data_IF_347884864171
#
_entry.id   IF_347884864171
#
_cell.length_a   1.000
_cell.length_b   1.000
_cell.length_c   1.000
_cell.angle_alpha   90.00
_cell.angle_beta   90.00
_cell.angle_gamma   90.00
#
_symmetry.space_group_name_H-M   'P 1'
#
loop_
_entity.id
_entity.type
_entity.pdbx_description
1 polymer ?
#
# COMPACT_ATOMS: atom_id res chain seq x y z
N UNK A 1 -11.07 -29.14 -40.65
CA UNK A 1 -9.79 -29.32 -39.98
C UNK A 1 -9.42 -30.96 -40.79
N UNK A 2 -8.80 -31.66 -41.19
CA UNK A 2 -8.43 -32.72 -41.44
C UNK A 2 -7.28 -33.72 -40.50
N UNK A 3 -6.71 -34.35 -39.93
CA UNK A 3 -5.78 -34.95 -39.47
C UNK A 3 -4.83 -35.39 -40.97
N UNK A 4 -3.75 -35.43 -40.55
CA UNK A 4 -2.48 -35.60 -41.13
C UNK A 4 -2.79 -37.15 -42.09
N UNK A 5 -3.69 -38.00 -42.12
CA UNK A 5 -4.15 -39.33 -42.49
C UNK A 5 -5.69 -39.00 -43.41
N UNK A 6 -6.00 -37.23 -42.84
CA UNK A 6 -6.92 -37.09 -44.12
C UNK A 6 -8.48 -37.08 -43.04
N UNK A 7 -8.51 -37.93 -41.92
CA UNK A 7 -9.36 -37.99 -41.53
C UNK A 7 -10.46 -36.69 -40.87
N UNK A 8 -11.53 -36.24 -40.88
CA UNK A 8 -11.78 -35.44 -40.43
C UNK A 8 -12.15 -35.20 -38.48
N UNK A 9 -11.14 -33.94 -38.71
CA UNK A 9 -10.88 -34.15 -36.92
C UNK A 9 -12.65 -33.66 -36.27
N UNK A 10 -12.84 -34.50 -35.45
CA UNK A 10 -14.45 -34.21 -34.64
C UNK A 10 -14.55 -33.03 -34.28
N UNK A 11 -15.50 -32.33 -34.86
CA UNK A 11 -15.65 -30.97 -33.95
C UNK A 11 -17.34 -30.82 -34.01
N UNK A 12 -17.21 -29.99 -32.77
CA UNK A 12 -18.82 -29.82 -32.17
C UNK A 12 -19.12 -28.24 -32.97
N UNK A 13 -20.45 -28.28 -33.45
CA UNK A 13 -21.20 -26.75 -33.93
C UNK A 13 -21.76 -26.63 -32.73
N UNK A 14 -21.10 -25.07 -32.05
CA UNK A 14 -21.84 -24.12 -31.07
C UNK A 14 -22.85 -23.10 -31.94
N UNK A 15 -22.37 -23.16 -32.81
CA UNK A 15 -23.77 -22.34 -33.57
C UNK A 15 -24.90 -21.96 -33.65
N UNK A 16 -25.65 -23.36 -33.64
CA UNK A 16 -27.12 -23.67 -33.27
C UNK A 16 -27.17 -23.57 -31.45
N UNK A 17 -26.33 -23.84 -30.76
CA UNK A 17 -26.21 -23.93 -29.60
C UNK A 17 -26.30 -22.61 -28.29
N UNK A 18 -25.62 -21.82 -28.74
CA UNK A 18 -24.93 -20.26 -28.17
C UNK A 18 -25.96 -19.56 -28.90
N UNK A 19 -26.92 -18.59 -28.22
CA UNK A 19 -27.36 -17.47 -28.62
C UNK A 19 -26.62 -16.57 -28.83
N UNK A 20 -27.48 -15.94 -30.09
CA UNK A 20 -26.30 -14.84 -30.97
C UNK A 20 -26.03 -13.48 -29.82
N UNK A 21 -27.38 -13.23 -28.70
CA UNK A 21 -27.38 -12.47 -27.97
C UNK A 21 -26.29 -12.77 -26.90
N UNK A 22 -25.76 -13.68 -26.62
CA UNK A 22 -24.75 -14.19 -25.69
C UNK A 22 -23.70 -13.46 -25.86
N UNK A 23 -23.67 -13.89 -27.32
CA UNK A 23 -21.82 -13.17 -27.76
C UNK A 23 -22.13 -12.22 -27.81
N UNK A 24 -22.80 -11.45 -28.69
CA UNK A 24 -23.35 -10.09 -28.79
C UNK A 24 -22.56 -9.18 -27.50
N UNK A 25 -23.07 -10.04 -26.29
CA UNK A 25 -22.93 -9.54 -24.72
C UNK A 25 -21.58 -9.73 -24.49
N UNK A 26 -21.31 -10.36 -24.73
CA UNK A 26 -19.64 -11.10 -24.66
C UNK A 26 -19.02 -9.99 -25.31
N UNK A 27 -18.86 -10.20 -26.20
CA UNK A 27 -18.46 -9.03 -28.07
C UNK A 27 -18.39 -7.68 -27.05
N UNK A 28 -19.38 -7.47 -26.70
CA UNK A 28 -19.75 -5.68 -26.18
C UNK A 28 -18.87 -5.96 -24.71
N UNK A 29 -19.08 -6.48 -23.78
CA UNK A 29 -17.84 -6.50 -22.26
C UNK A 29 -16.21 -6.28 -22.67
N UNK A 30 -16.03 -7.60 -23.71
CA UNK A 30 -14.57 -7.69 -24.05
C UNK A 30 -14.12 -6.82 -24.72
N UNK A 31 -14.57 -6.16 -25.73
CA UNK A 31 -13.84 -5.02 -26.05
C UNK A 31 -14.78 -3.66 -26.21
N UNK A 32 -14.95 -3.56 -25.01
CA UNK A 32 -15.27 -2.27 -24.34
C UNK A 32 -14.21 -1.17 -24.31
N UNK A 33 -14.41 0.05 -24.32
CA UNK A 33 -13.25 0.74 -24.58
C UNK A 33 -13.45 1.60 -22.69
N UNK A 34 -14.90 1.13 -22.30
CA UNK A 34 -14.83 1.66 -21.06
C UNK A 34 -13.95 1.17 -19.85
N UNK A 35 -13.69 1.93 -18.68
CA UNK A 35 -13.13 1.61 -17.78
C UNK A 35 -14.05 0.18 -16.79
N UNK A 36 -14.72 0.32 -16.60
CA UNK A 36 -16.04 -0.39 -16.51
C UNK A 36 -16.67 -0.82 -17.39
N UNK A 37 -16.27 -1.96 -17.82
CA UNK A 37 -17.35 -2.59 -18.96
C UNK A 37 -18.72 -2.79 -18.97
N UNK A 38 -18.98 -3.03 -17.65
CA UNK A 38 -20.47 -3.72 -17.22
C UNK A 38 -21.44 -2.29 -16.87
N UNK A 39 -20.39 -1.01 -16.90
CA UNK A 39 -20.79 0.06 -16.22
C UNK A 39 -22.24 0.59 -16.44
N UNK A 40 -22.59 -0.07 -17.77
CA UNK A 40 -24.53 0.43 -17.98
C UNK A 40 -25.12 -0.28 -17.45
N UNK A 41 -24.81 -1.37 -17.10
CA UNK A 41 -25.94 -2.37 -16.16
C UNK A 41 -26.17 -2.92 -15.03
N UNK A 42 -24.87 -2.03 -14.50
CA UNK A 42 -23.86 -1.52 -12.89
C UNK A 42 -25.37 -1.82 -11.99
N UNK A 43 -26.52 -0.91 -12.17
CA UNK A 43 -27.44 -0.40 -11.56
C UNK A 43 -28.48 -1.79 -11.33
N UNK A 44 -28.38 -2.46 -12.42
CA UNK A 44 -29.57 -3.35 -13.07
C UNK A 44 -28.85 -4.79 -12.34
N UNK A 45 -27.87 -4.49 -11.63
CA UNK A 45 -27.27 -5.88 -10.78
C UNK A 45 -27.94 -6.34 -9.28
N UNK A 46 -28.23 -7.34 -9.24
CA UNK A 46 -28.79 -7.75 -7.89
C UNK A 46 -27.88 -7.40 -6.27
N UNK A 47 -28.58 -6.85 -5.59
CA UNK A 47 -27.33 -6.19 -4.42
C UNK A 47 -26.77 -7.28 -3.53
N UNK A 48 -27.51 -8.03 -3.52
CA UNK A 48 -26.88 -9.62 -3.01
C UNK A 48 -25.51 -10.11 -3.46
N UNK A 49 -26.03 -9.78 -4.97
CA UNK A 49 -24.91 -10.85 -5.29
C UNK A 49 -23.00 -9.86 -5.97
N UNK A 50 -23.92 -8.52 -5.85
CA UNK A 50 -22.50 -7.71 -5.37
C UNK A 50 -21.54 -7.51 -4.08
N UNK A 51 -22.65 -7.80 -3.27
CA UNK A 51 -21.82 -7.62 -2.05
C UNK A 51 -21.51 -8.59 -1.53
N UNK A 52 -21.90 -10.35 -2.32
CA UNK A 52 -21.26 -11.61 -2.42
C UNK A 52 -20.31 -11.52 -2.71
N UNK A 53 -19.86 -10.82 -4.21
CA UNK A 53 -18.57 -10.91 -5.06
C UNK A 53 -17.85 -10.00 -4.61
N UNK A 54 -17.99 -8.96 -3.51
CA UNK A 54 -17.17 -7.95 -3.22
C UNK A 54 -16.67 -8.61 -1.46
N UNK A 55 -17.39 -9.61 -1.38
CA UNK A 55 -16.66 -10.16 -0.13
C UNK A 55 -15.61 -11.03 -0.52
N UNK A 56 -15.60 -11.97 -1.99
CA UNK A 56 -14.40 -12.57 -2.39
C UNK A 56 -13.41 -11.84 -2.91
N UNK A 57 -13.83 -10.68 -3.55
CA UNK A 57 -12.92 -9.84 -3.61
C UNK A 57 -11.69 -9.35 -2.80
N UNK A 58 -12.34 -9.08 -1.51
CA UNK A 58 -11.54 -8.59 -0.60
C UNK A 58 -10.62 -9.95 -0.03
N UNK A 59 -11.53 -11.25 -0.32
CA UNK A 59 -10.91 -12.46 0.29
C UNK A 59 -9.35 -12.68 -0.88
N UNK A 60 -9.76 -12.62 -2.40
CA UNK A 60 -8.48 -12.48 -3.04
C UNK A 60 -7.74 -11.80 -3.11
N UNK A 61 -7.93 -10.17 -2.55
CA UNK A 61 -7.01 -9.30 -2.40
C UNK A 61 -5.91 -9.81 -1.47
N UNK A 62 -6.32 -10.43 -0.07
CA UNK A 62 -5.72 -10.42 1.08
C UNK A 62 -4.50 -12.21 0.56
N UNK A 63 -5.53 -12.54 -0.27
CA UNK A 63 -4.27 -13.60 -0.56
C UNK A 63 -3.11 -13.55 -1.19
N UNK A 64 -3.39 -12.32 -1.95
CA UNK A 64 -2.47 -12.23 -3.18
C UNK A 64 -1.44 -11.27 -2.57
N UNK A 65 -2.20 -10.32 -1.36
CA UNK A 65 -0.77 -9.88 -0.85
C UNK A 65 -0.72 -10.45 0.03
N UNK A 66 -0.93 -12.33 0.60
CA UNK A 66 -0.36 -12.70 1.54
C UNK A 66 0.42 -13.82 1.07
N UNK A 67 0.93 -13.54 -0.54
CA UNK A 67 1.67 -14.57 -1.06
C UNK A 67 3.13 -14.06 -1.41
N UNK A 68 2.83 -12.59 -1.32
CA UNK A 68 4.16 -11.45 -1.27
C UNK A 68 4.73 -11.53 -0.16
N UNK A 69 3.41 -11.74 1.46
CA UNK A 69 4.12 -11.77 2.76
C UNK A 69 4.57 -12.89 2.57
N UNK A 70 4.44 -14.33 2.55
CA UNK A 70 4.75 -15.74 2.67
C UNK A 70 6.25 -15.40 1.97
N UNK A 71 6.48 -15.12 0.63
CA UNK A 71 8.05 -14.92 0.13
C UNK A 71 8.74 -14.05 0.84
N UNK A 72 8.43 -13.53 2.10
CA UNK A 72 9.24 -12.34 2.94
C UNK A 72 9.67 -13.06 3.93
N UNK A 73 8.73 -14.07 4.56
CA UNK A 73 8.74 -14.57 5.82
C UNK A 73 10.03 -16.02 5.15
N UNK A 74 9.63 -16.63 4.18
CA UNK A 74 10.82 -17.65 4.10
C UNK A 74 12.21 -16.71 3.93
N UNK A 75 12.34 -15.83 3.28
CA UNK A 75 13.68 -15.07 3.20
C UNK A 75 14.12 -14.46 4.50
N UNK A 76 13.12 -14.35 5.40
CA UNK A 76 13.66 -13.42 6.87
C UNK A 76 13.35 -14.85 7.77
N UNK A 77 13.36 -16.24 7.30
CA UNK A 77 13.32 -17.45 8.49
C UNK A 77 12.08 -17.05 9.68
N UNK A 78 11.38 -16.96 8.73
CA UNK A 78 9.78 -16.37 9.39
C UNK A 78 9.74 -15.09 10.69
N UNK A 79 10.58 -14.30 10.42
CA UNK A 79 10.46 -13.24 11.38
C UNK A 79 9.78 -12.48 11.17
N UNK A 80 8.57 -12.47 11.60
CA UNK A 80 7.13 -11.57 11.84
C UNK A 80 7.21 -9.86 11.66
N UNK A 81 8.45 -9.71 12.91
CA UNK A 81 8.78 -8.64 12.93
C UNK A 81 9.95 -7.70 11.97
N UNK A 82 10.20 -8.43 11.19
CA UNK A 82 11.34 -7.93 10.36
C UNK A 82 10.34 -7.87 8.99
N UNK A 83 9.35 -8.98 8.54
CA UNK A 83 8.30 -8.53 7.55
C UNK A 83 7.30 -7.75 7.55
N UNK A 84 6.83 -7.31 9.15
CA UNK A 84 6.09 -6.10 9.20
C UNK A 84 6.81 -4.86 8.89
N UNK A 85 7.63 -4.57 9.19
CA UNK A 85 8.90 -3.87 9.10
C UNK A 85 8.96 -3.27 7.73
N UNK A 86 9.23 -4.23 7.00
CA UNK A 86 9.46 -4.19 4.89
C UNK A 86 8.10 -3.73 4.71
N UNK A 87 6.89 -4.84 5.36
CA UNK A 87 5.44 -4.16 4.51
C UNK A 87 5.17 -2.72 4.76
N UNK A 88 5.32 -2.22 6.14
CA UNK A 88 5.04 -0.93 6.49
C UNK A 88 6.07 0.22 5.52
N UNK A 89 6.91 -0.12 5.76
CA UNK A 89 7.67 0.90 5.12
C UNK A 89 7.35 1.12 3.35
N UNK A 90 7.13 -0.03 2.97
CA UNK A 90 6.54 -0.07 1.10
C UNK A 90 5.39 0.78 1.05
N UNK A 91 4.80 0.07 2.11
CA UNK A 91 3.37 1.12 2.52
C UNK A 91 3.51 2.74 2.57
N UNK A 92 4.71 3.53 3.33
CA UNK A 92 4.95 4.85 3.30
C UNK A 92 5.07 5.14 2.16
N UNK A 93 5.84 4.25 0.92
CA UNK A 93 6.14 4.69 -0.03
C UNK A 93 4.86 4.83 -1.32
N UNK A 94 3.77 4.44 -1.05
CA UNK A 94 2.61 4.29 -2.02
C UNK A 94 2.26 5.19 -3.26
N UNK A 95 1.77 5.18 -4.39
CA UNK A 95 2.54 4.04 -4.81
C UNK A 95 4.00 4.51 -5.73
N UNK A 96 4.88 6.15 -5.76
CA UNK A 96 6.00 5.93 -6.54
C UNK A 96 7.13 5.98 -5.94
N UNK A 97 7.59 5.70 -4.82
CA UNK A 97 8.62 5.36 -4.13
C UNK A 97 8.26 3.99 -3.06
N UNK A 98 6.96 3.29 -3.53
CA UNK A 98 7.30 1.76 -2.86
C UNK A 98 8.50 0.44 -3.12
N UNK A 99 8.79 0.42 -4.32
CA UNK A 99 10.36 0.35 -3.96
C UNK A 99 11.47 0.61 -3.20
N UNK A 100 11.91 2.04 -3.61
CA UNK A 100 12.38 2.36 -2.70
C UNK A 100 12.84 2.02 -1.29
N UNK A 101 11.57 2.54 -1.08
CA UNK A 101 11.30 2.25 0.37
C UNK A 101 11.44 0.32 0.97
N UNK A 102 10.96 -0.46 0.25
CA UNK A 102 11.03 -2.38 -0.05
C UNK A 102 12.86 -2.08 0.25
N UNK A 103 13.51 -1.13 -0.31
CA UNK A 103 15.11 -1.40 -0.84
C UNK A 103 15.57 -0.90 0.61
N UNK A 104 15.32 0.39 1.32
CA UNK A 104 15.40 0.91 2.00
C UNK A 104 15.28 -0.36 3.39
N UNK A 105 14.16 -1.12 3.21
CA UNK A 105 14.15 -1.98 4.51
C UNK A 105 15.07 -2.96 4.75
N UNK A 106 15.54 -3.28 3.16
CA UNK A 106 16.46 -4.52 3.36
C UNK A 106 17.70 -4.02 3.49
N UNK A 107 18.23 -3.03 3.29
CA UNK A 107 19.73 -2.17 3.54
C UNK A 107 19.63 -1.71 4.79
N UNK A 108 18.28 -1.58 5.49
CA UNK A 108 18.29 -1.35 7.06
C UNK A 108 17.37 -2.12 7.79
N UNK A 109 17.99 -3.54 7.86
CA UNK A 109 17.04 -4.08 8.49
C UNK A 109 16.29 -3.91 10.09
N UNK A 110 15.18 -4.28 10.75
CA UNK A 110 14.56 -3.87 11.95
C UNK A 110 15.57 -4.24 13.07
N UNK A 111 16.56 -5.42 13.04
CA UNK A 111 17.27 -6.06 13.69
C UNK A 111 18.11 -4.56 14.24
N UNK A 112 19.17 -3.92 12.83
CA UNK A 112 19.89 -3.34 12.96
C UNK A 112 19.23 -1.53 13.60
N UNK A 113 18.57 -1.28 13.13
CA UNK A 113 17.72 0.01 13.76
C UNK A 113 17.59 -0.45 15.08
N UNK A 114 17.24 -1.31 15.71
CA UNK A 114 16.40 -1.71 17.33
C UNK A 114 18.04 -1.97 17.85
N UNK A 115 18.73 -2.81 17.45
CA UNK A 115 20.71 -2.70 18.21
C UNK A 115 21.26 -1.29 18.30
N UNK A 116 20.81 -0.16 16.88
CA UNK A 116 21.79 0.69 17.00
C UNK A 116 21.59 1.93 17.28
N UNK A 117 19.94 2.25 17.43
CA UNK A 117 18.97 3.47 17.35
C UNK A 117 18.80 3.83 18.69
N UNK A 118 19.46 4.03 19.43
CA UNK A 118 19.32 4.32 20.90
C UNK A 118 18.42 5.52 20.85
N UNK A 119 18.14 6.28 20.37
CA UNK A 119 17.79 7.88 20.52
C UNK A 119 16.70 7.73 19.05
N UNK A 120 16.22 8.97 18.38
CA UNK A 120 15.44 9.61 17.41
C UNK A 120 16.25 9.97 16.23
N UNK A 121 18.07 10.82 16.92
CA UNK A 121 18.67 11.57 15.81
C UNK A 121 19.61 9.78 15.55
N UNK A 122 20.22 8.92 16.34
CA UNK A 122 20.90 7.71 15.84
C UNK A 122 19.89 7.21 15.05
N UNK A 123 18.75 6.82 14.84
CA UNK A 123 17.49 5.82 14.00
C UNK A 123 17.39 6.83 12.83
N UNK A 124 17.07 8.22 12.97
CA UNK A 124 17.28 8.88 11.42
C UNK A 124 18.78 8.80 11.10
N UNK A 125 19.72 8.83 11.20
CA UNK A 125 21.03 8.94 10.78
C UNK A 125 21.28 7.67 9.86
N UNK A 126 20.98 6.34 10.41
CA UNK A 126 20.75 5.35 9.97
C UNK A 126 19.94 4.68 8.83
N UNK A 127 18.60 5.94 8.93
CA UNK A 127 17.89 5.20 7.68
C UNK A 127 17.90 6.45 6.60
N UNK A 128 18.33 7.59 6.93
CA UNK A 128 18.75 8.48 5.96
C UNK A 128 19.63 8.04 5.29
N UNK A 129 20.91 7.74 5.99
CA UNK A 129 22.31 7.19 5.44
C UNK A 129 22.33 5.96 4.50
N UNK A 130 21.44 5.09 5.39
CA UNK A 130 21.16 4.23 3.97
C UNK A 130 20.63 4.53 3.47
N UNK A 131 19.12 5.15 3.16
CA UNK A 131 18.91 5.49 1.82
C UNK A 131 19.56 6.53 1.23
N UNK A 132 21.06 6.49 1.29
CA UNK A 132 21.79 7.67 0.24
C UNK A 132 21.25 8.79 0.40
N UNK A 133 20.83 9.27 1.45
CA UNK A 133 20.18 11.15 1.02
C UNK A 133 21.26 11.64 2.38
N UNK A 134 22.63 11.20 2.67
CA UNK A 134 23.18 12.12 3.76
C UNK A 134 24.79 11.94 3.01
N UNK A 135 24.37 11.90 1.58
CA UNK A 135 25.83 12.49 0.91
C UNK A 135 26.10 13.79 0.42
N UNK A 136 25.35 14.90 0.87
CA UNK A 136 25.24 16.13 0.36
C UNK A 136 26.09 16.96 1.41
N UNK A 137 26.40 18.11 0.80
CA UNK A 137 27.27 18.83 1.66
C UNK A 137 25.68 19.91 2.11
N UNK A 138 25.52 19.78 3.68
CA UNK A 138 24.43 20.58 4.68
C UNK A 138 25.26 21.78 5.13
N UNK A 139 24.32 23.04 4.99
CA UNK A 139 24.23 23.97 5.59
C UNK A 139 24.04 24.14 6.81
N UNK A 140 23.22 23.64 7.38
CA UNK A 140 22.26 23.49 8.30
C UNK A 140 23.05 21.92 9.51
N UNK A 141 22.80 22.59 10.62
CA UNK A 141 23.81 21.56 11.88
C UNK A 141 22.56 20.59 11.59
N UNK A 142 21.28 20.21 12.07
CA UNK A 142 20.27 18.82 11.84
C UNK A 142 21.08 18.13 10.77
N UNK A 143 20.85 18.20 9.67
CA UNK A 143 21.46 17.52 8.76
C UNK A 143 23.19 17.21 8.80
N UNK A 144 23.88 17.79 8.79
CA UNK A 144 25.60 18.10 9.87
C UNK A 144 25.72 16.90 10.60
N UNK A 145 24.65 16.70 11.63
CA UNK A 145 24.86 15.44 12.58
C UNK A 145 24.32 14.18 12.19
N UNK A 146 23.20 14.58 11.73
CA UNK A 146 23.12 12.93 10.80
C UNK A 146 23.62 12.52 10.29
N UNK A 147 24.44 13.66 9.81
CA UNK A 147 26.18 12.88 8.32
C UNK A 147 26.98 12.29 9.36
N UNK A 148 27.14 13.22 10.46
CA UNK A 148 28.51 12.49 11.00
C UNK A 148 28.33 11.47 11.80
N UNK A 149 26.86 11.50 12.12
CA UNK A 149 26.78 10.35 12.86
C UNK A 149 26.66 9.01 12.00
N UNK A 150 25.39 8.91 11.04
CA UNK A 150 26.05 8.06 10.09
C UNK A 150 27.28 7.86 9.21
N UNK A 151 28.01 8.30 9.45
CA UNK A 151 29.46 8.17 8.81
C UNK A 151 30.21 7.06 10.39
N UNK A 152 29.87 7.42 11.05
CA UNK A 152 31.03 6.54 12.36
C UNK A 152 30.07 4.79 12.54
N UNK A 153 29.06 5.56 12.23
CA UNK A 153 27.92 4.18 12.05
C UNK A 153 28.39 2.78 10.86
N UNK A 154 28.59 3.70 9.71
CA UNK A 154 29.25 3.55 8.37
C UNK A 154 30.21 2.69 8.44
N UNK A 155 31.30 3.15 8.93
CA UNK A 155 32.47 2.61 8.96
C UNK A 155 32.45 1.18 10.43
N UNK A 156 31.71 1.88 11.29
CA UNK A 156 31.34 1.08 12.73
C UNK A 156 30.94 -0.86 12.28
N UNK A 157 30.10 -0.78 11.86
CA UNK A 157 29.12 -1.40 11.25
C UNK A 157 28.96 -2.18 9.97
N UNK A 158 30.47 -1.79 8.90
CA UNK A 158 30.57 -1.76 7.53
C UNK A 158 29.35 -2.05 6.38
N UNK A 159 28.99 -0.68 7.03
CA UNK A 159 27.59 -0.60 6.17
C UNK A 159 27.55 -0.06 4.71
N UNK A 160 26.45 -0.99 3.84
CA UNK A 160 26.66 -0.19 2.27
C UNK A 160 25.17 0.55 2.08
N UNK A 161 24.97 2.10 2.35
CA UNK A 161 24.41 2.64 1.56
C UNK A 161 23.55 1.92 0.22
N UNK A 162 22.18 2.13 -0.23
CA UNK A 162 21.79 1.97 -1.38
C UNK A 162 21.62 3.53 -2.07
N UNK A 163 21.43 4.00 -3.79
CA UNK A 163 21.84 5.22 -4.05
C UNK A 163 20.34 6.32 -3.61
N UNK A 164 21.10 7.19 -3.05
CA UNK A 164 19.81 8.36 -3.40
C UNK A 164 19.17 8.80 -4.60
N UNK A 165 19.29 8.42 -5.65
CA UNK A 165 18.79 8.85 -7.22
C UNK A 165 17.79 7.58 -7.23
N UNK A 166 17.83 6.73 -6.14
CA UNK A 166 16.48 5.91 -6.23
C UNK A 166 15.14 6.78 -6.22
N UNK A 167 14.72 7.55 -5.02
CA UNK A 167 14.13 8.36 -4.97
C UNK A 167 13.19 9.26 -5.60
N UNK A 168 12.55 9.48 -5.77
CA UNK A 168 11.38 10.08 -6.54
C UNK A 168 10.31 11.47 -6.13
N UNK A 169 10.58 12.44 -6.23
CA UNK A 169 10.51 13.82 -5.26
C UNK A 169 9.40 13.94 -6.39
N UNK A 170 9.34 14.14 -7.87
CA UNK A 170 8.49 14.58 -9.12
C UNK A 170 7.09 14.48 -8.97
N UNK A 171 6.09 15.49 -9.13
CA UNK A 171 4.99 14.85 -9.22
C UNK A 171 4.06 14.32 -7.56
N UNK A 172 4.80 14.52 -6.97
CA UNK A 172 4.84 14.40 -5.72
C UNK A 172 4.41 15.18 -4.42
N UNK A 173 3.37 15.58 -3.74
CA UNK A 173 2.59 16.49 -2.64
C UNK A 173 3.89 16.26 -1.35
N UNK A 174 4.51 17.55 -1.07
CA UNK A 174 5.63 17.53 -0.14
C UNK A 174 5.53 16.71 0.83
N UNK A 175 3.85 16.30 1.53
CA UNK A 175 3.68 15.74 2.96
C UNK A 175 3.87 13.89 2.44
N UNK A 176 4.15 13.67 1.76
CA UNK A 176 4.08 12.63 0.58
C UNK A 176 5.64 12.33 0.27
N UNK A 177 6.72 13.32 0.67
CA UNK A 177 8.25 13.13 0.20
C UNK A 177 8.94 11.93 1.16
N UNK A 178 9.26 10.90 0.16
CA UNK A 178 10.35 9.67 1.09
C UNK A 178 10.90 10.61 2.07
N UNK A 179 11.72 11.72 2.44
CA UNK A 179 11.80 11.85 3.39
C UNK A 179 11.32 12.40 4.41
N UNK A 180 10.36 12.80 4.64
CA UNK A 180 9.33 13.20 5.22
C UNK A 180 8.99 11.72 6.36
N UNK A 181 8.37 10.66 5.17
CA UNK A 181 8.13 9.57 5.20
C UNK A 181 9.00 8.68 6.29
N UNK A 182 10.41 8.86 5.96
CA UNK A 182 11.75 8.14 6.61
C UNK A 182 11.76 8.39 7.90
N UNK A 183 11.67 10.07 8.51
CA UNK A 183 11.44 10.72 9.63
C UNK A 183 10.42 9.86 10.36
N UNK A 184 9.20 9.64 9.57
CA UNK A 184 8.06 9.91 10.41
C UNK A 184 8.37 8.20 10.43
N UNK A 185 9.03 6.96 9.64
CA UNK A 185 9.08 5.79 10.12
C UNK A 185 10.18 5.56 11.33
N UNK A 186 11.54 6.00 11.27
CA UNK A 186 12.23 6.65 12.27
C UNK A 186 11.37 6.55 13.86
N UNK A 187 10.57 7.64 13.75
CA UNK A 187 9.76 7.87 15.34
C UNK A 187 9.01 6.51 15.64
N UNK A 188 8.46 6.19 14.90
CA UNK A 188 7.39 4.99 15.00
C UNK A 188 8.41 3.90 15.39
N UNK A 189 9.07 3.33 14.71
CA UNK A 189 10.15 2.18 15.12
C UNK A 189 10.56 2.06 16.57
N UNK A 190 11.41 3.06 16.81
CA UNK A 190 12.12 3.45 17.97
C UNK A 190 11.16 3.70 19.14
N UNK A 191 10.28 4.37 18.71
CA UNK A 191 8.72 4.20 20.45
C UNK A 191 7.76 3.57 20.50
N UNK A 192 7.98 2.33 19.30
CA UNK A 192 6.98 1.28 19.42
C UNK A 192 7.33 -0.31 19.41
N UNK A 193 9.09 -0.26 19.30
CA UNK A 193 9.46 -1.87 18.92
C UNK A 193 9.28 -2.52 20.27
N UNK A 194 9.04 -3.78 19.98
CA UNK A 194 8.94 -4.46 18.93
C UNK A 194 7.17 -4.42 18.79
N UNK A 195 7.06 -3.70 16.97
CA UNK A 195 6.14 -2.76 16.68
C UNK A 195 4.84 -3.98 16.22
N UNK A 196 5.11 -4.86 15.49
CA UNK A 196 4.49 -6.10 14.69
C UNK A 196 3.47 -6.56 16.37
N UNK A 197 4.07 -6.90 17.54
CA UNK A 197 3.36 -7.40 18.87
C UNK A 197 2.13 -6.22 19.18
N UNK A 198 2.89 -4.80 19.48
CA UNK A 198 1.95 -4.17 19.76
C UNK A 198 0.76 -4.33 19.01
N UNK A 199 0.86 -3.89 17.44
CA UNK A 199 0.06 -4.28 16.27
C UNK A 199 -1.05 -5.77 16.86
N UNK A 200 -0.63 -6.58 16.72
CA UNK A 200 -1.44 -7.66 17.98
C UNK A 200 -2.62 -7.21 18.86
N UNK A 201 -1.49 -6.91 20.06
CA UNK A 201 -2.42 -6.47 21.27
C UNK A 201 -3.16 -5.15 20.45
N UNK A 202 -3.07 -4.38 20.17
CA UNK A 202 -4.07 -3.20 19.91
C UNK A 202 -5.82 -3.87 20.24
N UNK A 203 -6.70 -3.34 20.21
CA UNK A 203 -7.77 -3.49 20.67
C UNK A 203 -8.71 -3.03 19.32
N UNK A 204 -8.09 -1.88 18.46
CA UNK A 204 -8.53 -1.56 17.66
C UNK A 204 -8.15 -0.58 16.43
N UNK A 205 -9.02 0.04 16.10
CA UNK A 205 -8.22 1.46 14.76
C UNK A 205 -7.55 2.80 15.74
N UNK A 206 -8.09 3.40 17.13
CA UNK A 206 -7.19 4.02 17.52
C UNK A 206 -6.47 3.46 18.31
N UNK A 207 -6.11 1.93 18.82
CA UNK A 207 -4.76 2.06 19.57
C UNK A 207 -3.80 2.19 18.14
N UNK A 208 -4.01 1.60 17.13
CA UNK A 208 -3.05 1.07 16.22
C UNK A 208 -2.58 2.88 15.70
N UNK A 209 -3.45 3.57 15.78
CA UNK A 209 -3.22 4.91 15.17
C UNK A 209 -2.63 5.63 15.58
N UNK A 210 -2.68 5.53 17.48
CA UNK A 210 -1.61 6.35 18.68
C UNK A 210 -0.35 5.10 18.21
N UNK A 211 0.01 4.38 17.87
CA UNK A 211 1.11 3.16 17.74
C UNK A 211 1.78 4.40 16.23
N UNK A 212 1.23 4.40 15.70
CA UNK A 212 1.65 5.25 14.34
C UNK A 212 1.88 6.62 14.27
N UNK A 213 1.37 7.26 15.18
CA UNK A 213 1.19 8.40 15.48
C UNK A 213 2.38 9.35 16.43
N UNK A 214 3.43 9.34 15.92
CA UNK A 214 4.85 9.37 16.36
C UNK A 214 5.51 10.59 15.79
N UNK A 215 5.56 11.50 16.42
CA UNK A 215 6.50 12.81 15.73
C UNK A 215 8.46 12.64 15.57
N UNK A 216 8.35 12.95 14.37
CA UNK A 216 9.77 13.06 13.76
C UNK A 216 10.60 14.35 14.73
N UNK A 217 12.02 14.12 14.26
CA UNK A 217 12.51 15.19 14.82
C UNK A 217 12.26 16.59 14.43
N UNK A 218 12.29 18.12 15.18
CA UNK A 218 12.04 19.27 15.32
C UNK A 218 12.00 19.59 13.91
N UNK A 219 13.45 19.72 13.12
CA UNK A 219 13.86 19.72 11.54
C UNK A 219 12.25 19.33 10.27
N UNK A 220 11.46 17.91 10.71
CA UNK A 220 10.93 18.03 9.73
C UNK A 220 9.34 18.57 10.38
N UNK A 221 9.36 19.35 11.14
CA UNK A 221 7.80 20.11 11.65
C UNK A 221 7.67 21.17 10.56
N UNK A 222 9.34 21.92 9.77
CA UNK A 222 9.13 23.33 8.79
C UNK A 222 9.71 22.66 7.75
N UNK A 223 10.49 21.25 7.26
CA UNK A 223 11.18 20.83 6.28
C UNK A 223 10.62 19.69 5.40
N UNK A 224 10.43 19.99 4.56
CA UNK A 224 10.25 18.53 3.98
C UNK A 224 11.70 17.54 2.65
N UNK A 225 12.53 18.52 3.26
CA UNK A 225 13.45 17.76 2.22
C UNK A 225 15.05 18.58 2.54
N UNK A 226 16.14 17.86 3.00
CA UNK A 226 17.91 18.66 2.99
C UNK A 226 17.80 19.66 2.37
N UNK A 227 18.03 21.08 2.92
CA UNK A 227 18.56 22.31 2.52
C UNK A 227 20.16 21.67 2.12
N UNK A 228 20.00 22.26 0.38
CA UNK A 228 21.03 21.90 -0.35
C UNK A 228 21.90 23.45 -0.79
N UNK A 229 23.09 23.91 -0.59
CA UNK A 229 23.60 24.80 -1.42
C UNK A 229 22.94 24.97 -2.75
N UNK A 230 22.41 26.24 -3.19
CA UNK A 230 22.19 26.90 -4.59
C UNK A 230 20.91 26.12 -4.94
N UNK A 231 20.11 25.25 -3.98
CA UNK A 231 18.35 25.31 -4.13
C UNK A 231 17.47 26.24 -3.39
N UNK A 232 16.81 27.46 -4.16
CA UNK A 232 16.37 28.04 -3.37
C UNK A 232 15.17 27.76 -2.75
N UNK A 233 14.79 28.38 -1.70
CA UNK A 233 14.03 28.62 -0.38
C UNK A 233 12.68 27.68 -0.62
N UNK A 234 12.10 28.08 -1.52
CA UNK A 234 10.97 27.87 -2.04
C UNK A 234 10.96 26.29 -2.89
N UNK A 235 11.30 25.40 -2.47
CA UNK A 235 11.54 23.75 -3.06
C UNK A 235 12.24 22.84 -1.14
N UNK A 236 12.69 23.83 -0.30
CA UNK A 236 12.46 23.25 1.02
C UNK A 236 11.74 23.93 2.31
N UNK A 237 11.38 25.09 2.23
CA UNK A 237 10.51 26.18 3.43
C UNK A 237 9.06 26.47 3.06
N UNK A 238 8.23 25.33 3.81
CA UNK A 238 7.23 25.96 3.88
C UNK A 238 6.20 25.37 4.00
N UNK A 239 5.85 24.60 5.55
CA UNK A 239 4.15 24.59 5.34
C UNK A 239 3.40 26.10 5.78
N UNK A 240 2.51 25.97 4.38
CA UNK A 240 1.15 27.19 5.21
C UNK A 240 0.98 26.72 6.29
N UNK A 241 0.86 27.66 7.23
CA UNK A 241 -0.30 27.44 8.56
C UNK A 241 -1.35 26.60 8.39
N UNK A 242 -1.51 25.41 9.00
CA UNK A 242 -2.61 24.47 8.51
C UNK A 242 -4.06 25.34 8.38
N UNK A 243 -4.53 25.33 7.12
CA UNK A 243 -5.52 26.14 6.87
C UNK A 243 -6.81 25.82 7.59
N UNK A 244 -6.69 24.76 8.14
CA UNK A 244 -7.89 23.80 8.55
C UNK A 244 -7.19 23.23 10.45
N UNK A 245 -8.83 23.61 11.11
CA UNK A 245 -8.47 22.12 12.16
C UNK A 245 -8.38 21.13 11.74
N UNK A 246 -7.05 20.32 12.31
CA UNK A 246 -6.61 18.60 12.05
C UNK A 246 -5.11 18.68 11.82
N UNK A 247 -4.71 19.70 10.67
CA UNK A 247 -3.41 19.45 10.51
C UNK A 247 -2.70 19.88 11.42
N UNK A 248 -1.94 18.70 11.69
CA UNK A 248 -0.57 19.18 13.08
C UNK A 248 0.61 19.34 12.32
N UNK A 249 1.00 21.22 12.46
CA UNK A 249 2.04 21.44 11.94
C UNK A 249 3.48 20.78 12.86
N UNK A 250 3.21 19.92 13.59
CA UNK A 250 4.67 19.03 13.65
C UNK A 250 5.20 17.74 12.99
N UNK A 251 4.67 17.94 11.58
CA UNK A 251 5.19 16.62 10.61
C UNK A 251 4.77 15.70 11.13
N UNK A 252 3.94 14.83 11.63
CA UNK A 252 3.12 13.79 12.15
C UNK A 252 2.44 13.23 10.78
N UNK A 253 1.87 12.12 10.84
CA UNK A 253 1.15 11.80 9.69
C UNK A 253 -0.41 12.06 10.21
N UNK A 254 -1.11 12.45 8.76
CA UNK A 254 -2.47 12.71 8.45
C UNK A 254 -3.39 11.49 8.38
N UNK A 255 -4.48 11.65 9.11
CA UNK A 255 -5.42 10.52 9.21
C UNK A 255 -5.33 9.68 7.98
N UNK A 256 -5.16 10.29 6.85
CA UNK A 256 -5.52 9.38 5.70
C UNK A 256 -3.89 8.31 5.48
N UNK A 257 -2.96 9.26 5.72
CA UNK A 257 -1.61 7.77 5.74
C UNK A 257 -1.80 7.01 6.46
N UNK A 258 -2.29 7.21 7.80
CA UNK A 258 -2.89 6.23 8.87
C UNK A 258 -3.37 4.91 8.61
N UNK A 259 -5.12 5.70 7.66
CA UNK A 259 -5.97 4.52 7.16
C UNK A 259 -4.90 3.80 5.94
N UNK A 260 -4.09 4.19 5.37
CA UNK A 260 -3.79 3.60 4.21
C UNK A 260 -2.66 2.75 4.85
N UNK A 261 -1.99 3.21 5.92
CA UNK A 261 -0.66 1.89 6.58
C UNK A 261 -1.40 0.92 7.53
N UNK A 262 -2.94 1.43 8.10
CA UNK A 262 -3.45 0.03 8.66
C UNK A 262 -4.07 -0.78 7.28
N UNK A 263 -4.64 -0.19 6.09
CA UNK A 263 -4.97 -1.25 4.96
C UNK A 263 -4.02 -2.00 4.61
N UNK A 264 -2.60 -1.23 4.13
CA UNK A 264 -1.86 -1.92 3.61
C UNK A 264 -0.76 -2.59 4.39
N UNK A 265 -0.64 -2.23 4.99
CA UNK A 265 0.00 -3.13 6.10
C UNK A 265 -0.07 -3.95 7.18
N UNK A 266 -1.22 -2.90 8.38
CA UNK A 266 -1.43 -4.22 9.08
C UNK A 266 -2.77 -5.11 9.01
N UNK A 267 -3.71 -4.34 8.27
CA UNK A 267 -4.76 -5.64 8.06
C UNK A 267 -4.03 -7.07 7.21
N UNK A 268 -3.28 -6.59 6.16
CA UNK A 268 -2.71 -8.04 5.46
C UNK A 268 -1.80 -8.62 6.63
N UNK A 269 -1.18 -8.08 7.00
CA UNK A 269 0.03 -9.05 7.57
C UNK A 269 -1.20 -9.47 9.44
N UNK A 270 -2.01 -8.71 10.03
CA UNK A 270 -2.12 -9.62 10.66
C UNK A 270 -3.76 -10.80 10.41
N UNK A 271 -3.99 -10.82 8.89
CA UNK A 271 -5.05 -11.76 8.27
C UNK A 271 -4.26 -13.03 8.15
N UNK A 272 -2.37 -12.73 7.51
CA UNK A 272 -1.45 -13.64 7.21
C UNK A 272 -1.10 -14.30 8.40
N UNK A 273 -1.53 -13.49 9.44
CA UNK A 273 -0.97 -14.08 10.86
C UNK A 273 -1.67 -15.09 11.30
N UNK A 274 -3.02 -14.58 11.54
CA UNK A 274 -4.08 -15.14 12.23
C UNK A 274 -4.23 -16.50 10.95
N UNK A 275 -4.13 -16.62 9.87
CA UNK A 275 -4.11 -18.04 9.14
C UNK A 275 -2.91 -18.70 9.52
N UNK A 276 -1.80 -18.51 9.78
CA UNK A 276 -0.52 -19.45 10.10
C UNK A 276 -0.73 -19.66 11.61
N UNK A 277 -1.33 -19.19 12.10
CA UNK A 277 -1.31 -19.72 13.99
C UNK A 277 -3.07 -20.04 13.77
N UNK A 278 -3.94 -20.43 12.51
CA UNK A 278 -5.19 -20.51 13.37
C UNK A 278 -5.95 -20.13 14.11
N UNK A 279 -5.51 -18.73 13.93
CA UNK A 279 -6.23 -17.75 14.81
C UNK A 279 -7.67 -16.34 13.76
N UNK A 280 -8.59 -17.47 13.81
CA UNK A 280 -9.76 -16.74 13.17
C UNK A 280 -10.31 -15.41 13.65
N UNK A 281 -9.98 -15.08 15.24
CA UNK A 281 -10.16 -14.07 15.85
C UNK A 281 -9.05 -13.04 15.07
N UNK A 282 -8.24 -12.83 14.65
CA UNK A 282 -6.85 -11.98 14.03
C UNK A 282 -7.65 -11.80 13.11
N UNK A 283 -7.96 -12.77 12.39
CA UNK A 283 -8.38 -12.72 10.76
C UNK A 283 -9.60 -11.77 10.86
N UNK A 284 -10.73 -12.03 12.12
CA UNK A 284 -12.06 -11.38 11.96
C UNK A 284 -11.53 -10.00 12.16
N UNK A 285 -10.78 -9.52 13.21
CA UNK A 285 -9.73 -8.31 13.38
C UNK A 285 -9.50 -7.95 12.15
N UNK A 286 -9.22 -8.30 11.37
CA UNK A 286 -8.07 -7.97 10.23
C UNK A 286 -9.44 -7.20 9.27
N UNK A 287 -10.59 -7.89 8.75
CA UNK A 287 -11.42 -7.29 7.95
C UNK A 287 -12.47 -6.25 8.96
N UNK A 288 -12.69 -6.38 9.67
CA UNK A 288 -13.43 -5.14 10.96
C UNK A 288 -12.35 -4.16 10.87
N UNK A 289 -11.32 -4.21 10.89
CA UNK A 289 -10.33 -3.00 10.96
C UNK A 289 -10.70 -2.22 9.30
N UNK A 290 -10.86 -3.03 8.55
CA UNK A 290 -11.49 -2.32 7.32
C UNK A 290 -12.81 -1.71 7.28
N UNK A 291 -13.93 -2.45 7.79
CA UNK A 291 -15.44 -1.78 7.98
C UNK A 291 -14.97 -0.68 9.20
N UNK A 292 -14.11 -0.29 9.74
CA UNK A 292 -14.09 0.45 10.75
C UNK A 292 -13.17 2.00 10.37
N UNK A 293 -12.85 1.86 8.98
CA UNK A 293 -12.26 2.70 8.02
C UNK A 293 -13.35 3.24 7.13
N UNK A 294 -12.56 4.55 6.94
CA UNK A 294 -13.54 5.37 5.86
C UNK A 294 -13.00 5.28 4.47
N UNK A 295 -14.03 4.92 3.39
CA UNK A 295 -13.53 4.68 2.16
C UNK A 295 -12.21 5.59 1.46
N UNK A 296 -11.80 4.22 0.69
CA UNK A 296 -10.36 5.21 0.22
C UNK A 296 -10.96 6.30 -1.22
N UNK A 297 -9.94 7.23 -1.47
CA UNK A 297 -10.53 7.69 -2.46
C UNK A 297 -9.56 8.23 -3.19
N UNK A 298 -9.67 7.50 -4.60
CA UNK A 298 -8.73 7.65 -5.88
C UNK A 298 -9.74 7.46 -7.33
N UNK A 299 -9.40 7.10 -8.12
CA UNK A 299 -9.64 7.55 -9.08
C UNK A 299 -10.17 5.99 -9.92
N UNK A 300 -10.00 5.53 -8.97
CA UNK A 300 -10.45 3.67 -9.48
C UNK A 300 -11.71 3.36 -8.77
N UNK A 301 -11.97 4.18 -7.40
CA UNK A 301 -13.58 4.57 -7.02
C UNK A 301 -14.28 5.50 -7.23
N UNK A 302 -13.74 6.37 -7.71
CA UNK A 302 -14.46 7.62 -8.75
C UNK A 302 -15.19 7.44 -9.48
N UNK A 303 -14.48 6.28 -10.14
CA UNK A 303 -15.18 5.47 -11.54
C UNK A 303 -16.74 4.96 -10.86
N UNK A 304 -16.37 4.13 -10.00
CA UNK A 304 -17.88 3.55 -8.93
C UNK A 304 -18.53 4.42 -9.20
N UNK A 305 -18.14 5.13 -8.03
CA UNK A 305 -18.79 6.39 -7.57
C UNK A 305 -19.94 6.76 -8.71
N UNK A 306 -19.15 7.29 -10.09
CA UNK A 306 -19.76 7.84 -10.90
C UNK A 306 -21.51 7.18 -11.53
N UNK A 307 -20.67 5.50 -11.45
CA UNK A 307 -21.84 4.77 -12.02
C UNK A 307 -22.71 4.38 -10.51
N UNK A 308 -22.50 5.23 -10.11
CA UNK A 308 -23.99 5.07 -9.09
C UNK A 308 -23.56 4.31 -7.43
N UNK A 309 -22.34 3.29 -7.83
CA UNK A 309 -22.04 2.24 -6.47
C UNK A 309 -20.67 2.99 -5.67
N UNK A 310 -21.16 3.24 -4.31
CA UNK A 310 -20.83 4.02 -3.34
C UNK A 310 -20.20 2.98 -2.44
N UNK A 311 -19.06 2.90 -2.17
CA UNK A 311 -18.12 2.51 -0.79
C UNK A 311 -18.92 2.94 0.42
N UNK A 312 -19.11 2.13 1.65
CA UNK A 312 -19.43 2.70 2.80
C UNK A 312 -18.47 2.85 3.43
N UNK A 313 -17.24 1.86 3.34
CA UNK A 313 -15.98 1.91 4.55
C UNK A 313 -14.80 1.49 3.73
N UNK A 314 -13.56 1.35 4.27
CA UNK A 314 -12.66 0.69 3.30
C UNK A 314 -12.67 -0.70 3.03
N UNK A 315 -13.75 -1.62 3.07
CA UNK A 315 -13.79 -3.13 2.84
C UNK A 315 -14.32 -2.80 1.09
N UNK A 316 -15.45 -2.36 1.45
CA UNK A 316 -16.22 -2.10 0.18
C UNK A 316 -15.25 -1.18 -0.97
N UNK A 317 -14.42 -0.47 -0.64
CA UNK A 317 -13.86 0.72 -1.25
C UNK A 317 -12.54 -0.78 -2.05
N UNK A 318 -12.10 -1.02 -0.89
CA UNK A 318 -10.88 -2.24 -1.20
C UNK A 318 -11.20 -3.31 -2.26
N UNK A 319 -12.51 -4.03 -1.97
CA UNK A 319 -13.52 -4.89 -3.11
C UNK A 319 -13.84 -4.20 -4.53
N UNK A 320 -13.70 -2.85 -4.55
CA UNK A 320 -14.00 -2.21 -5.77
C UNK A 320 -12.68 -1.80 -6.23
N UNK A 321 -11.75 -1.89 -5.94
CA UNK A 321 -10.29 -1.34 -6.22
C UNK A 321 -10.23 -2.50 -6.62
N UNK A 322 -10.04 -3.87 -6.37
CA UNK A 322 -9.29 -5.17 -6.38
C UNK A 322 -10.16 -5.48 -7.91
N UNK A 323 -11.96 -5.55 -7.98
CA UNK A 323 -12.37 -5.48 -9.20
C UNK A 323 -12.09 -4.59 -10.41
N UNK A 324 -12.15 -3.54 -10.38
CA UNK A 324 -11.43 -2.44 -11.55
C UNK A 324 -9.98 -2.97 -11.58
N UNK A 325 -8.93 -3.54 -10.66
CA UNK A 325 -7.67 -3.61 -11.14
C UNK A 325 -7.60 -4.98 -11.68
N UNK A 326 -8.08 -5.88 -10.74
CA UNK A 326 -7.92 -7.35 -11.25
C UNK A 326 -8.77 -8.18 -12.32
N UNK A 327 -9.98 -7.66 -12.57
CA UNK A 327 -10.98 -7.84 -13.84
C UNK A 327 -11.51 -6.65 -14.94
N UNK A 328 -11.69 -5.49 -14.18
CA UNK A 328 -11.96 -4.85 -15.34
C UNK A 328 -10.71 -4.27 -16.55
N UNK A 329 -9.70 -3.72 -15.84
CA UNK A 329 -8.68 -3.66 -16.62
C UNK A 329 -8.15 -4.63 -17.63
N UNK A 330 -8.32 -6.04 -17.23
CA UNK A 330 -7.93 -7.08 -17.66
C UNK A 330 -9.30 -7.46 -18.48
N UNK A 331 -10.20 -7.28 -18.52
CA UNK A 331 -11.61 -7.57 -19.85
C UNK A 331 -11.67 -9.36 -18.83
N UNK A 332 -11.49 -9.21 -17.87
CA UNK A 332 -11.89 -10.80 -17.07
C UNK A 332 -13.39 -11.15 -16.87
N UNK A 333 -14.31 -10.61 -17.51
CA UNK A 333 -15.94 -10.29 -17.28
C UNK A 333 -16.30 -11.89 -17.53
N UNK A 334 -15.92 -12.50 -17.99
CA UNK A 334 -16.22 -13.96 -17.89
C UNK A 334 -16.13 -14.68 -16.60
N UNK A 335 -15.01 -14.23 -15.81
CA UNK A 335 -14.69 -14.79 -14.37
C UNK A 335 -15.03 -13.64 -13.31
N UNK A 336 -15.81 -12.73 -13.99
CA UNK A 336 -16.79 -11.88 -12.60
C UNK A 336 -18.07 -12.36 -12.79
N UNK A 337 -18.52 -12.33 -11.06
CA UNK A 337 -20.08 -12.69 -11.25
C UNK A 337 -20.95 -12.06 -11.52
N UNK A 338 -20.23 -10.13 -12.24
CA UNK A 338 -20.82 -9.58 -12.27
C UNK A 338 -21.08 -9.26 -13.65
N UNK A 339 -20.08 -9.67 -14.17
CA UNK A 339 -20.28 -9.66 -15.88
C UNK A 339 -21.05 -10.97 -16.46
N UNK A 340 -20.83 -11.96 -15.18
CA UNK A 340 -21.34 -13.46 -15.43
C UNK A 340 -23.38 -12.90 -15.83
N UNK A 341 -23.50 -12.26 -15.07
CA UNK A 341 -25.20 -12.07 -14.60
C UNK A 341 -25.30 -11.05 -15.83
N UNK A 342 -24.40 -9.48 -16.12
CA UNK A 342 -24.54 -9.42 -17.67
C UNK A 342 -24.62 -10.00 -18.55
N UNK A 343 -24.02 -10.29 -19.19
CA UNK A 343 -24.43 -11.90 -20.26
C UNK A 343 -24.90 -13.00 -20.06
N UNK A 344 -25.76 -13.36 -19.07
CA UNK A 344 -26.97 -14.43 -18.78
C UNK A 344 -28.04 -13.21 -18.22
N UNK A 345 -28.66 -12.28 -18.75
CA UNK A 345 -29.71 -11.47 -19.09
C UNK A 345 -30.62 -12.15 -19.85
N UNK A 346 -31.48 -12.30 -19.53
CA UNK A 346 -32.35 -12.82 -21.01
C UNK A 346 -32.76 -11.94 -21.87
#
# INVERSE_FOLDING_TARGET
VFRSDKSPIPALELKSIIPQSLLDRYTSLRYSSKEIPCGAEIKNIDSILLHSWMERLVAERLERKGDAIALKLNNTINDWEEVFYHTLLTSLGNPVNSMPFELLATFAPVKLILKHGRNLMETEALLFGQAGMLNGNFTEDYPRKLQKEYLYQKHKLNLTPMEGAEWKFARIRPFNFPSLRIAQAAAIILGNAPLFRKVIEARGINDIIKLFSATPSEYWHTHYRFVTPGKTKATGQQPKKPEKPGEKGNGVMGISTLNMLIINAVVPILFMYGKSTFNDDLCRKALNLLHGLKPEKNSLTDDWEQLGIKAADAYDSQALIELRKSFCNEKRCVHCAVGHQVMKKR
#
